data_IF_113106941960
#
_entry.id   IF_113106941960
#
_cell.length_a   1.000
_cell.length_b   1.000
_cell.length_c   1.000
_cell.angle_alpha   90.00
_cell.angle_beta   90.00
_cell.angle_gamma   90.00
#
_symmetry.space_group_name_H-M   'P 1'
#
loop_
_entity.id
_entity.type
_entity.pdbx_description
1 polymer ?
#
# COMPACT_ATOMS: atom_id res chain seq x y z
N UNK A 1 -58.68 29.92 12.05
CA UNK A 1 -59.28 29.35 13.26
C UNK A 1 -60.09 28.27 11.90
N UNK A 2 -60.28 27.53 13.55
CA UNK A 2 -60.98 25.88 13.06
C UNK A 2 -60.06 24.58 12.52
N UNK A 3 -60.30 23.96 13.78
CA UNK A 3 -59.81 22.40 13.71
C UNK A 3 -60.99 21.54 13.46
N UNK A 4 -61.10 21.17 12.94
CA UNK A 4 -61.68 19.44 13.45
C UNK A 4 -63.02 19.01 12.69
N UNK A 5 -62.57 17.32 12.67
CA UNK A 5 -64.05 16.32 12.97
C UNK A 5 -64.84 15.53 12.02
N UNK A 6 -64.15 14.50 11.14
CA UNK A 6 -65.37 13.65 10.85
C UNK A 6 -64.73 12.04 11.46
N UNK A 7 -65.82 11.95 12.66
CA UNK A 7 -65.60 10.97 13.58
C UNK A 7 -66.33 9.66 12.33
N UNK A 8 -66.00 8.25 12.43
CA UNK A 8 -66.76 6.84 12.62
C UNK A 8 -66.49 6.37 11.05
N UNK A 9 -66.53 4.65 11.69
CA UNK A 9 -66.85 3.97 12.35
C UNK A 9 -66.40 2.68 12.03
N UNK A 10 -65.48 1.92 13.23
CA UNK A 10 -66.78 0.76 14.25
C UNK A 10 -66.49 -0.38 13.06
N UNK A 11 -65.84 -1.39 13.53
CA UNK A 11 -66.01 -3.04 13.87
C UNK A 11 -65.33 -3.66 14.49
N UNK A 12 -65.76 -4.43 15.46
CA UNK A 12 -65.43 -4.84 16.71
C UNK A 12 -65.07 -6.61 16.74
N UNK A 13 -63.91 -7.12 17.08
CA UNK A 13 -64.24 -8.44 17.97
C UNK A 13 -63.29 -9.78 17.04
N UNK A 14 -61.97 -9.75 17.88
CA UNK A 14 -62.26 -11.08 19.01
C UNK A 14 -60.80 -11.06 20.06
N UNK A 15 -61.13 -10.99 21.18
CA UNK A 15 -60.32 -11.18 22.29
C UNK A 15 -59.17 -12.43 22.15
N UNK A 16 -58.14 -11.95 22.80
CA UNK A 16 -57.79 -12.57 23.93
C UNK A 16 -56.64 -12.29 24.48
N UNK A 17 -56.20 -12.03 26.05
CA UNK A 17 -55.72 -11.22 26.63
C UNK A 17 -54.01 -12.06 27.30
N UNK A 18 -53.15 -11.19 26.99
CA UNK A 18 -52.23 -11.16 28.35
C UNK A 18 -51.21 -10.12 28.64
N UNK A 19 -51.16 -8.94 29.29
CA UNK A 19 -50.30 -8.54 29.59
C UNK A 19 -49.13 -7.47 29.31
N UNK A 20 -48.70 -6.38 29.37
CA UNK A 20 -48.20 -5.70 29.44
C UNK A 20 -46.35 -5.91 29.20
N UNK A 21 -45.69 -5.05 28.73
CA UNK A 21 -44.99 -3.63 29.18
C UNK A 21 -44.80 -2.66 28.15
N UNK A 22 -44.76 -1.54 28.81
CA UNK A 22 -44.68 -0.45 27.98
C UNK A 22 -43.52 -0.01 27.93
N UNK A 23 -43.08 0.48 26.28
CA UNK A 23 -42.34 1.40 25.80
C UNK A 23 -40.95 1.67 26.18
N UNK A 24 -39.65 1.48 26.43
CA UNK A 24 -38.80 3.09 26.23
C UNK A 24 -38.21 2.90 24.81
N UNK A 25 -38.71 3.63 23.68
CA UNK A 25 -37.79 4.09 22.16
C UNK A 25 -36.78 4.80 22.71
N UNK A 26 -36.02 4.04 23.45
CA UNK A 26 -34.34 4.90 23.15
C UNK A 26 -33.94 4.76 21.82
N UNK A 27 -34.75 5.52 20.55
CA UNK A 27 -33.71 5.51 19.34
C UNK A 27 -32.59 6.53 19.77
N UNK A 28 -31.37 5.89 20.38
CA UNK A 28 -29.94 6.69 20.02
C UNK A 28 -29.88 6.29 19.02
N UNK A 29 -29.60 7.67 18.01
CA UNK A 29 -28.42 7.10 16.95
C UNK A 29 -27.47 6.47 17.17
N UNK A 30 -27.50 4.88 17.05
CA UNK A 30 -26.36 4.34 16.48
C UNK A 30 -25.86 4.38 14.88
N UNK A 31 -25.07 5.46 15.31
CA UNK A 31 -24.09 5.63 13.49
C UNK A 31 -23.93 4.18 13.37
N UNK A 32 -24.71 3.55 12.83
CA UNK A 32 -24.25 1.76 12.26
C UNK A 32 -23.07 2.05 11.18
N UNK A 33 -21.70 1.74 12.30
CA UNK A 33 -20.28 1.55 11.45
C UNK A 33 -20.30 0.87 10.47
N UNK A 34 -20.05 1.16 8.87
CA UNK A 34 -20.17 0.58 7.76
C UNK A 34 -19.21 -0.54 7.90
N UNK A 35 -20.32 -1.83 7.50
CA UNK A 35 -19.26 -3.09 7.69
C UNK A 35 -18.30 -2.96 6.62
N UNK A 36 -18.49 -1.99 5.62
CA UNK A 36 -17.28 -2.08 4.79
C UNK A 36 -16.43 -1.18 5.54
N UNK A 37 -15.87 -0.45 6.15
CA UNK A 37 -14.87 -0.03 7.15
C UNK A 37 -14.02 -0.91 7.94
N UNK A 38 -14.57 -1.27 8.32
CA UNK A 38 -14.55 -2.54 9.41
C UNK A 38 -14.12 -3.70 9.24
N UNK A 39 -14.50 -4.38 7.94
CA UNK A 39 -13.95 -5.43 7.13
C UNK A 39 -12.59 -4.84 6.12
N UNK A 40 -12.63 -3.72 5.96
CA UNK A 40 -11.41 -2.83 5.29
C UNK A 40 -10.33 -2.85 6.49
N UNK A 41 -10.78 -2.42 7.66
CA UNK A 41 -9.84 -2.49 9.09
C UNK A 41 -9.12 -3.92 9.29
N UNK A 42 -10.30 -4.77 9.45
CA UNK A 42 -9.65 -6.13 9.67
C UNK A 42 -9.34 -6.98 8.68
N UNK A 43 -8.85 -6.60 7.50
CA UNK A 43 -7.88 -6.68 6.16
C UNK A 43 -6.42 -6.59 6.54
N UNK A 44 -6.18 -5.42 7.45
CA UNK A 44 -4.95 -4.94 7.49
C UNK A 44 -4.41 -5.55 9.38
N UNK A 45 -5.32 -6.50 9.16
CA UNK A 45 -4.81 -7.90 10.82
C UNK A 45 -5.53 -6.60 12.09
N UNK A 46 -6.28 -5.91 12.07
CA UNK A 46 -7.06 -5.57 13.32
C UNK A 46 -8.12 -6.16 13.90
N UNK A 47 -8.69 -6.56 14.88
CA UNK A 47 -9.79 -7.66 15.39
C UNK A 47 -10.90 -6.39 14.81
N UNK A 48 -12.15 -7.27 14.56
CA UNK A 48 -13.14 -6.71 14.04
C UNK A 48 -14.23 -5.84 15.31
N UNK A 49 -14.24 -6.24 16.42
CA UNK A 49 -14.56 -5.53 17.04
C UNK A 49 -13.66 -4.38 18.16
N UNK A 50 -12.97 -4.24 17.93
CA UNK A 50 -11.91 -3.22 18.31
C UNK A 50 -12.15 -2.33 16.75
N UNK A 51 -12.47 -2.81 15.71
CA UNK A 51 -11.98 -1.51 14.54
C UNK A 51 -13.47 -0.93 14.76
N UNK A 52 -14.27 -1.80 15.17
CA UNK A 52 -16.20 -1.23 14.95
C UNK A 52 -16.00 -0.06 16.25
N UNK A 53 -15.74 -0.62 17.61
CA UNK A 53 -15.90 0.53 18.41
C UNK A 53 -14.40 1.80 17.72
N UNK A 54 -13.69 1.60 17.51
CA UNK A 54 -12.48 3.18 16.83
C UNK A 54 -13.64 3.85 16.15
N UNK A 55 -13.87 2.89 15.00
CA UNK A 55 -14.72 3.68 13.86
C UNK A 55 -16.01 4.47 14.60
N UNK A 56 -16.73 3.91 15.50
CA UNK A 56 -17.86 4.64 16.30
C UNK A 56 -17.31 5.78 17.07
N UNK A 57 -16.21 5.92 17.42
CA UNK A 57 -15.13 6.95 17.78
C UNK A 57 -14.93 8.30 16.93
N UNK A 58 -14.13 7.81 16.14
CA UNK A 58 -13.90 8.53 15.09
C UNK A 58 -14.82 8.91 13.76
N UNK A 59 -16.37 8.70 14.03
CA UNK A 59 -17.40 9.26 12.87
C UNK A 59 -17.39 8.01 11.60
N UNK A 60 -16.93 6.89 11.75
CA UNK A 60 -16.42 6.21 10.49
C UNK A 60 -15.69 6.63 9.58
N UNK A 61 -14.81 7.42 9.73
CA UNK A 61 -13.41 7.76 9.26
C UNK A 61 -12.38 6.99 9.44
N UNK A 62 -12.16 6.14 8.32
CA UNK A 62 -11.49 4.88 8.33
C UNK A 62 -10.01 5.01 8.21
N UNK A 63 -9.65 6.76 7.90
CA UNK A 63 -8.01 6.53 7.68
C UNK A 63 -7.72 7.39 9.57
N UNK A 64 -8.45 7.74 10.10
CA UNK A 64 -8.43 8.29 11.44
C UNK A 64 -7.95 7.37 12.40
N UNK A 65 -9.28 6.22 12.38
CA UNK A 65 -9.45 5.14 12.74
C UNK A 65 -8.04 4.09 12.70
N UNK A 66 -7.63 3.93 11.29
CA UNK A 66 -6.09 3.15 11.17
C UNK A 66 -5.42 3.98 11.55
N UNK A 67 -5.14 5.83 11.73
CA UNK A 67 -3.69 6.06 12.21
C UNK A 67 -3.62 5.80 13.45
N UNK A 68 -5.33 5.88 14.66
CA UNK A 68 -5.33 5.22 15.99
C UNK A 68 -4.81 4.42 16.26
N UNK A 69 -5.58 3.00 15.22
CA UNK A 69 -5.14 1.85 15.60
C UNK A 69 -3.40 1.61 15.31
N UNK A 70 -3.24 2.00 14.73
CA UNK A 70 -1.19 1.52 14.50
C UNK A 70 -0.99 2.77 15.64
N UNK A 71 -1.01 3.56 15.82
CA UNK A 71 -0.25 4.32 17.08
C UNK A 71 -0.33 3.45 18.26
N UNK A 72 -1.48 3.05 18.49
CA UNK A 72 -1.96 2.54 19.99
C UNK A 72 -0.61 1.08 19.95
N UNK A 73 -0.59 0.33 18.37
CA UNK A 73 0.31 -0.75 18.32
C UNK A 73 0.91 -0.68 18.52
N UNK A 74 1.67 0.84 18.30
CA UNK A 74 3.11 1.28 18.52
C UNK A 74 3.94 1.73 19.86
N UNK A 75 3.24 1.79 20.12
CA UNK A 75 2.90 2.92 21.75
C UNK A 75 3.18 1.39 22.51
N UNK A 76 2.72 0.55 22.25
CA UNK A 76 2.44 -0.96 22.91
C UNK A 76 3.56 -1.80 22.92
N UNK A 77 4.06 -1.78 21.51
CA UNK A 77 5.05 -2.19 21.36
C UNK A 77 6.64 -1.77 21.32
N UNK A 78 6.92 -0.58 20.86
CA UNK A 78 7.88 0.37 21.03
C UNK A 78 7.69 1.57 21.92
N UNK A 79 6.55 1.70 22.71
CA UNK A 79 6.77 3.63 23.13
C UNK A 79 8.32 3.97 23.41
N UNK A 80 8.87 2.87 24.71
CA UNK A 80 10.30 3.93 24.90
C UNK A 80 11.45 3.69 24.02
N UNK A 81 11.34 3.27 22.91
CA UNK A 81 11.68 3.58 21.29
C UNK A 81 11.68 4.40 20.51
N UNK A 82 10.25 4.68 20.76
CA UNK A 82 9.91 5.80 19.91
C UNK A 82 9.55 7.46 20.36
N UNK A 83 9.75 7.27 21.50
CA UNK A 83 9.83 8.68 22.60
C UNK A 83 10.82 8.97 21.31
N UNK A 84 10.59 10.77 20.59
CA UNK A 84 11.79 11.54 20.44
C UNK A 84 12.62 12.24 21.47
N UNK A 85 13.68 11.51 20.65
CA UNK A 85 15.02 12.24 21.76
C UNK A 85 14.41 13.59 22.23
N UNK A 86 15.44 13.95 23.52
CA UNK A 86 15.42 15.78 23.13
C UNK A 86 16.31 16.53 22.17
N UNK A 87 17.34 15.95 22.10
CA UNK A 87 17.68 16.44 20.58
C UNK A 87 16.99 16.93 19.35
N UNK A 88 15.82 15.40 18.99
CA UNK A 88 15.08 15.78 17.94
C UNK A 88 13.83 16.70 18.16
N UNK A 89 13.68 16.88 19.51
CA UNK A 89 12.47 18.45 19.66
C UNK A 89 12.67 19.26 19.71
N UNK A 90 14.60 19.85 19.87
CA UNK A 90 15.17 20.94 19.20
C UNK A 90 15.58 21.25 17.87
N UNK A 91 15.72 20.30 17.50
CA UNK A 91 15.53 20.48 15.97
C UNK A 91 15.21 21.05 15.18
N UNK A 92 15.53 22.61 14.88
CA UNK A 92 15.30 23.32 14.22
C UNK A 92 14.53 22.89 12.85
N UNK A 93 13.56 22.65 12.24
CA UNK A 93 12.85 22.48 11.09
C UNK A 93 14.12 23.46 9.59
N UNK A 94 14.53 24.83 10.17
CA UNK A 94 15.36 25.20 9.14
C UNK A 94 16.58 24.77 9.42
N UNK A 95 17.59 24.41 10.48
CA UNK A 95 18.52 24.06 10.32
C UNK A 95 18.66 22.33 9.79
N UNK A 96 17.42 21.69 9.67
CA UNK A 96 17.09 20.63 9.00
C UNK A 96 17.30 20.65 7.45
N UNK A 97 16.89 21.86 7.05
CA UNK A 97 16.85 22.28 5.38
C UNK A 97 17.97 22.30 5.15
N UNK A 98 18.74 23.04 5.79
CA UNK A 98 20.13 23.80 5.43
C UNK A 98 21.13 22.55 5.30
N UNK A 99 21.22 21.53 6.69
CA UNK A 99 22.16 20.71 6.45
C UNK A 99 21.83 19.67 5.38
N UNK A 100 20.12 19.62 5.10
CA UNK A 100 20.10 18.72 3.58
C UNK A 100 21.11 19.28 2.19
N UNK A 101 21.07 20.88 2.66
CA UNK A 101 20.95 21.43 1.78
C UNK A 101 22.93 21.30 1.12
N UNK A 102 23.70 21.71 2.18
CA UNK A 102 25.19 21.05 2.56
C UNK A 102 25.42 19.77 1.91
N UNK A 103 24.49 18.59 2.66
CA UNK A 103 24.95 17.51 1.84
C UNK A 103 24.16 17.11 0.26
N UNK A 104 23.26 18.08 -0.29
CA UNK A 104 23.38 17.80 -1.73
C UNK A 104 24.34 18.36 -2.55
N UNK A 105 24.68 19.81 -1.83
CA UNK A 105 26.09 20.25 -2.76
C UNK A 105 27.27 19.17 -2.61
N UNK A 106 27.46 18.86 -1.78
CA UNK A 106 28.85 17.69 -1.37
C UNK A 106 28.31 16.38 -2.17
N UNK A 107 27.03 16.10 -2.07
CA UNK A 107 26.85 14.71 -3.03
C UNK A 107 26.86 15.30 -4.58
N UNK A 108 26.67 16.41 -5.30
CA UNK A 108 26.45 17.50 -6.28
C UNK A 108 28.11 17.14 -6.78
N UNK A 109 29.09 17.99 -5.68
CA UNK A 109 30.73 18.00 -5.74
C UNK A 109 31.41 16.64 -5.90
N UNK A 110 31.29 15.41 -5.05
CA UNK A 110 31.30 14.47 -5.33
C UNK A 110 31.01 13.22 -6.41
N UNK A 111 29.57 13.13 -6.33
CA UNK A 111 29.38 12.21 -7.77
C UNK A 111 29.13 12.99 -9.36
N UNK A 112 28.99 14.33 -9.42
CA UNK A 112 28.57 15.26 -10.47
C UNK A 112 27.01 14.98 -10.80
N UNK A 113 27.34 14.61 -12.29
CA UNK A 113 25.69 14.81 -12.95
C UNK A 113 25.27 12.97 -12.69
N UNK A 114 25.82 12.34 -11.91
CA UNK A 114 25.44 11.09 -11.63
C UNK A 114 24.31 11.28 -10.22
N UNK A 115 23.95 12.05 -9.31
CA UNK A 115 23.92 12.62 -8.48
C UNK A 115 22.27 13.34 -8.93
N UNK A 116 21.18 13.15 -8.45
CA UNK A 116 19.93 13.38 -9.31
C UNK A 116 18.75 14.04 -8.31
N UNK A 117 18.66 15.16 -7.96
CA UNK A 117 17.29 15.39 -7.05
C UNK A 117 16.43 15.39 -8.19
N UNK A 118 15.42 14.29 -7.95
CA UNK A 118 14.06 14.03 -8.53
C UNK A 118 12.93 14.84 -8.26
N UNK A 119 12.66 14.80 -6.72
CA UNK A 119 11.92 15.46 -5.92
C UNK A 119 12.31 16.53 -4.99
N UNK A 120 12.70 17.49 -5.26
CA UNK A 120 12.87 18.51 -4.62
C UNK A 120 12.65 18.85 -2.79
N UNK A 121 13.67 18.36 -2.07
CA UNK A 121 13.65 18.07 -0.65
C UNK A 121 12.95 16.69 -0.28
N UNK A 122 13.20 15.84 -1.12
CA UNK A 122 12.03 14.40 -0.92
C UNK A 122 12.91 13.31 -1.36
N UNK A 123 13.46 13.35 -2.37
CA UNK A 123 14.00 12.28 -3.37
C UNK A 123 15.26 12.80 -4.35
N UNK A 124 16.53 11.72 -3.87
CA UNK A 124 17.63 11.97 -4.58
C UNK A 124 17.98 10.81 -5.27
N UNK A 125 18.74 10.24 -6.29
CA UNK A 125 19.04 9.33 -6.89
C UNK A 125 20.86 9.78 -6.97
N UNK A 126 21.68 8.68 -7.19
CA UNK A 126 23.06 8.93 -6.90
C UNK A 126 23.02 7.38 -8.08
N UNK A 127 23.60 7.49 -9.24
CA UNK A 127 23.88 6.08 -10.37
C UNK A 127 25.54 5.96 -10.18
N UNK A 128 25.69 5.07 -9.47
CA UNK A 128 27.05 4.43 -9.17
C UNK A 128 27.09 3.30 -10.35
N UNK A 129 28.93 3.60 -10.68
CA UNK A 129 28.78 2.20 -11.72
C UNK A 129 29.60 1.70 -10.88
N UNK A 130 29.10 0.20 -10.35
CA UNK A 130 29.86 -0.95 -9.93
C UNK A 130 30.04 -2.34 -10.64
N UNK A 131 31.21 -1.84 -11.39
CA UNK A 131 31.36 -2.67 -12.86
C UNK A 131 31.86 -4.16 -12.05
N UNK A 132 31.99 -4.49 -10.84
CA UNK A 132 32.69 -4.99 -10.09
C UNK A 132 31.60 -6.19 -9.25
N UNK A 133 30.59 -5.50 -9.31
CA UNK A 133 29.00 -6.29 -8.97
C UNK A 133 28.70 -6.89 -10.73
N UNK A 134 28.30 -6.24 -11.51
CA UNK A 134 28.15 -6.59 -12.68
C UNK A 134 29.04 -7.62 -13.39
N UNK A 135 30.17 -8.03 -12.78
CA UNK A 135 31.01 -9.22 -12.90
C UNK A 135 30.29 -10.55 -12.39
N UNK A 136 30.73 -10.10 -10.96
CA UNK A 136 29.88 -11.00 -10.02
C UNK A 136 28.58 -11.80 -10.44
N UNK A 137 28.05 -10.97 -10.52
CA UNK A 137 26.23 -11.61 -11.09
C UNK A 137 26.12 -11.83 -12.67
N UNK A 138 27.25 -11.86 -13.23
CA UNK A 138 27.36 -12.40 -14.96
C UNK A 138 28.61 -13.82 -14.71
N UNK A 139 29.46 -13.80 -14.08
CA UNK A 139 29.78 -15.24 -13.60
C UNK A 139 29.04 -16.13 -13.39
N UNK A 140 27.94 -15.85 -12.11
CA UNK A 140 27.01 -16.75 -11.45
C UNK A 140 25.91 -17.28 -12.82
N UNK A 141 25.95 -16.79 -14.59
CA UNK A 141 25.00 -17.36 -15.19
C UNK A 141 26.11 -17.82 -15.97
N UNK A 142 27.36 -17.99 -16.29
CA UNK A 142 28.33 -19.00 -16.67
C UNK A 142 28.43 -20.22 -16.29
N UNK A 143 28.22 -20.33 -14.89
CA UNK A 143 28.39 -21.44 -14.06
C UNK A 143 27.81 -22.65 -13.90
N UNK A 144 26.71 -23.11 -15.01
CA UNK A 144 25.87 -24.17 -15.27
C UNK A 144 26.60 -24.55 -16.62
N UNK A 145 27.32 -24.47 -17.47
CA UNK A 145 27.75 -25.04 -18.82
C UNK A 145 28.74 -25.61 -18.82
N UNK A 146 28.87 -27.35 -18.72
CA UNK A 146 30.29 -28.20 -19.07
C UNK A 146 30.97 -29.03 -17.63
N UNK A 147 29.91 -30.15 -17.93
CA UNK A 147 30.99 -31.34 -17.98
C UNK A 147 29.79 -32.41 -17.21
N UNK A 148 29.11 -33.42 -18.30
CA UNK A 148 29.60 -34.97 -18.85
C UNK A 148 29.13 -35.52 -17.82
N UNK A 149 28.49 -36.82 -18.58
CA UNK A 149 28.33 -37.70 -18.53
C UNK A 149 26.52 -38.31 -17.62
N UNK A 150 25.90 -38.42 -18.84
CA UNK A 150 24.16 -38.60 -18.54
C UNK A 150 24.62 -40.14 -18.45
N UNK A 151 23.97 -40.99 -17.42
CA UNK A 151 23.34 -41.91 -17.36
C UNK A 151 21.87 -41.63 -16.89
N UNK A 152 20.69 -41.95 -17.44
CA UNK A 152 19.08 -42.25 -17.05
C UNK A 152 18.48 -40.61 -16.69
N UNK A 153 17.58 -40.68 -17.78
CA UNK A 153 16.19 -40.69 -17.97
C UNK A 153 15.49 -38.91 -17.55
N UNK A 154 14.78 -38.85 -18.72
CA UNK A 154 14.10 -37.81 -18.23
C UNK A 154 14.19 -35.79 -18.42
N UNK A 155 15.29 -35.37 -19.29
CA UNK A 155 15.48 -33.95 -20.00
C UNK A 155 14.62 -34.04 -21.05
N UNK A 156 13.32 -33.29 -20.90
CA UNK A 156 12.53 -32.70 -22.03
C UNK A 156 13.41 -32.01 -22.53
N UNK A 157 14.26 -32.65 -23.91
CA UNK A 157 14.60 -31.80 -25.30
C UNK A 157 13.82 -30.50 -25.34
N UNK A 158 14.66 -29.64 -26.23
CA UNK A 158 13.89 -28.27 -26.79
C UNK A 158 12.92 -29.04 -27.88
N UNK A 159 11.19 -28.58 -27.83
CA UNK A 159 10.73 -28.41 -28.94
C UNK A 159 11.00 -28.08 -29.98
N UNK A 160 11.19 -29.23 -30.72
CA UNK A 160 11.45 -29.19 -32.33
C UNK A 160 10.28 -28.48 -32.65
N UNK A 161 9.30 -28.97 -32.74
CA UNK A 161 8.00 -28.19 -33.59
C UNK A 161 7.20 -26.82 -33.01
N UNK A 162 8.21 -26.07 -31.87
CA UNK A 162 7.66 -24.84 -31.74
C UNK A 162 8.54 -23.94 -32.38
N UNK A 163 10.26 -24.67 -32.34
CA UNK A 163 11.45 -24.07 -33.15
C UNK A 163 10.93 -23.85 -34.77
N UNK A 164 9.78 -24.69 -35.18
CA UNK A 164 9.85 -24.28 -36.79
C UNK A 164 8.25 -23.94 -36.75
N UNK A 165 7.70 -23.47 -35.34
CA UNK A 165 5.97 -22.87 -35.49
C UNK A 165 4.80 -23.26 -35.40
N UNK A 166 4.97 -24.86 -35.21
CA UNK A 166 3.99 -25.81 -35.79
C UNK A 166 3.31 -26.66 -34.25
N UNK A 167 3.85 -26.34 -33.00
CA UNK A 167 3.72 -26.88 -32.32
C UNK A 167 2.20 -26.89 -31.66
N UNK A 168 1.28 -27.75 -31.99
CA UNK A 168 -0.39 -28.09 -31.79
C UNK A 168 0.00 -28.33 -30.20
N UNK A 169 0.50 -28.36 -29.72
CA UNK A 169 0.60 -28.55 -28.24
C UNK A 169 0.46 -27.73 -27.30
N UNK A 170 1.32 -26.33 -27.67
CA UNK A 170 1.12 -25.12 -27.21
C UNK A 170 1.64 -24.98 -25.47
N UNK A 171 1.56 -24.27 -24.40
CA UNK A 171 2.23 -24.58 -23.20
C UNK A 171 1.67 -25.54 -22.41
N UNK A 172 1.26 -27.03 -23.03
CA UNK A 172 0.88 -28.18 -22.54
C UNK A 172 2.18 -29.13 -23.08
N UNK A 173 2.95 -28.47 -24.25
CA UNK A 173 3.85 -29.41 -24.74
C UNK A 173 4.70 -30.22 -23.27
N UNK A 174 4.76 -30.99 -23.92
CA UNK A 174 6.02 -32.37 -22.95
C UNK A 174 7.42 -31.55 -22.83
N UNK A 175 7.95 -30.91 -23.96
CA UNK A 175 9.74 -30.68 -24.66
C UNK A 175 9.21 -29.05 -24.43
N UNK A 176 10.48 -28.20 -23.68
CA UNK A 176 11.02 -26.95 -23.32
C UNK A 176 10.45 -25.62 -24.69
N UNK A 177 9.68 -24.70 -24.48
CA UNK A 177 9.47 -23.89 -25.60
C UNK A 177 10.14 -22.76 -25.19
N UNK A 178 11.61 -22.41 -25.72
CA UNK A 178 11.99 -21.57 -25.44
C UNK A 178 12.09 -20.22 -26.25
N UNK A 179 11.40 -19.28 -26.04
CA UNK A 179 11.62 -18.40 -26.46
C UNK A 179 12.77 -17.13 -26.66
N UNK A 180 13.35 -16.96 -27.23
CA UNK A 180 14.77 -16.14 -27.95
C UNK A 180 14.06 -14.47 -27.69
N UNK A 181 12.75 -14.25 -27.20
CA UNK A 181 12.26 -13.09 -27.04
C UNK A 181 12.08 -12.75 -26.04
N UNK A 182 12.87 -12.53 -25.14
CA UNK A 182 12.75 -11.64 -23.81
C UNK A 182 12.87 -10.38 -23.99
N UNK A 183 11.90 -9.93 -24.66
CA UNK A 183 11.64 -8.46 -24.65
C UNK A 183 10.44 -7.93 -23.88
N UNK A 184 11.80 -8.81 -22.20
CA UNK A 184 10.41 -7.89 -21.13
C UNK A 184 10.88 -6.49 -21.12
N UNK A 185 9.88 -5.38 -22.08
CA UNK A 185 9.61 -3.92 -21.59
C UNK A 185 9.75 -3.95 -20.17
N UNK A 186 10.88 -3.01 -20.19
CA UNK A 186 11.24 -2.20 -19.11
C UNK A 186 9.76 -1.98 -18.65
N UNK A 187 9.40 -1.45 -17.33
CA UNK A 187 8.02 -0.84 -16.92
C UNK A 187 8.26 0.22 -16.86
N UNK A 188 7.31 1.11 -18.03
CA UNK A 188 7.34 2.42 -17.99
C UNK A 188 7.87 3.13 -16.47
N UNK A 189 8.71 3.89 -16.61
CA UNK A 189 9.26 4.90 -15.96
C UNK A 189 7.68 5.78 -15.57
N UNK A 190 6.87 5.57 -14.48
CA UNK A 190 5.76 6.49 -14.25
C UNK A 190 6.29 7.94 -13.99
N UNK A 191 5.31 8.84 -14.59
CA UNK A 191 6.04 10.19 -14.28
C UNK A 191 4.83 10.14 -13.28
N UNK A 192 6.08 10.69 -11.99
CA UNK A 192 5.41 11.56 -10.56
C UNK A 192 5.10 12.80 -10.65
N UNK A 193 3.64 13.17 -11.63
CA UNK A 193 3.73 14.23 -11.96
C UNK A 193 2.34 14.46 -10.88
N UNK A 194 1.65 13.67 -9.57
CA UNK A 194 1.37 14.17 -8.75
C UNK A 194 2.30 14.67 -7.67
N UNK A 195 3.24 14.55 -7.63
CA UNK A 195 4.08 15.16 -6.49
C UNK A 195 5.02 16.66 -7.16
N UNK A 196 4.80 17.63 -8.36
CA UNK A 196 4.74 18.58 -8.43
C UNK A 196 3.73 20.24 -8.34
N UNK A 197 3.37 19.57 -7.16
CA UNK A 197 2.03 21.07 -6.82
C UNK A 197 3.17 21.82 -5.98
N UNK A 198 3.21 22.95 -6.69
CA UNK A 198 3.29 24.33 -6.72
C UNK A 198 3.68 24.91 -5.00
N UNK A 199 4.97 25.06 -5.17
CA UNK A 199 5.13 26.73 -3.72
C UNK A 199 5.43 27.59 -4.81
N UNK A 200 5.44 28.75 -4.28
CA UNK A 200 5.49 30.39 -4.68
C UNK A 200 6.59 30.63 -4.34
N UNK A 201 7.16 31.21 -5.88
CA UNK A 201 8.77 31.54 -6.01
C UNK A 201 8.89 33.20 -5.32
N UNK A 202 9.37 33.11 -4.27
CA UNK A 202 9.38 34.22 -3.80
C UNK A 202 10.79 34.83 -4.79
N UNK A 203 10.99 35.71 -5.53
CA UNK A 203 12.42 36.47 -6.40
C UNK A 203 12.20 37.79 -5.10
N UNK A 204 13.59 37.72 -4.61
CA UNK A 204 14.25 38.62 -4.14
C UNK A 204 14.35 39.71 -5.01
N UNK A 205 14.52 40.79 -4.96
CA UNK A 205 15.00 42.16 -5.77
C UNK A 205 15.89 42.45 -4.85
#
# INVERSE_FOLDING_TARGET
DDEQSWSDDNAFSKTNSRAASQATVNHVLETEVSSFAVHKLSRYGFDSEHCQAVLKSYNGNIGASLEHLLLQCFTEKFGKRMQLTEASVQANIKDCFEQRQEEALALHSICGDKFIERIQNRVWTITLELTYLTNVLSKTKQGNSITSNIVNTNSQGICKYYLRGDCKFGSRCKFKHETSHNEKSLPPIREDAHLKLNAPVYELE
#
